data_IF_057171658280
#
_entry.id   IF_057171658280
#
_cell.length_a   1.000
_cell.length_b   1.000
_cell.length_c   1.000
_cell.angle_alpha   90.00
_cell.angle_beta   90.00
_cell.angle_gamma   90.00
#
_symmetry.space_group_name_H-M   'P 1'
#
loop_
_entity.id
_entity.type
_entity.pdbx_description
1 polymer ?
#
# COMPACT_ATOMS: atom_id res chain seq x y z
N UNK A 1 9.35 7.97 -10.60
CA UNK A 1 10.26 6.77 -11.51
C UNK A 1 9.46 6.22 -11.94
N UNK A 2 9.44 5.29 -13.30
CA UNK A 2 8.63 4.55 -13.59
C UNK A 2 9.02 3.13 -12.74
N UNK A 3 7.87 2.65 -12.79
CA UNK A 3 7.48 1.44 -12.25
C UNK A 3 8.39 0.12 -12.56
N UNK A 4 9.31 -0.56 -12.50
CA UNK A 4 10.42 -1.58 -13.34
C UNK A 4 10.21 -2.65 -13.07
N UNK A 5 8.41 -2.91 -14.05
CA UNK A 5 7.86 -4.32 -13.88
C UNK A 5 8.61 -5.75 -14.41
N UNK A 6 9.70 -5.22 -15.21
CA UNK A 6 9.93 -6.49 -15.91
C UNK A 6 11.75 -6.66 -15.56
N UNK A 7 12.05 -5.59 -14.69
CA UNK A 7 13.48 -5.63 -13.86
C UNK A 7 13.22 -6.96 -13.13
N UNK A 8 14.40 -7.50 -12.87
CA UNK A 8 14.47 -8.84 -11.31
C UNK A 8 15.35 -8.33 -10.05
N UNK A 9 14.96 -9.22 -8.92
CA UNK A 9 15.80 -9.02 -7.95
C UNK A 9 15.73 -10.18 -7.37
N UNK A 10 17.12 -10.27 -6.47
CA UNK A 10 16.95 -11.63 -5.82
C UNK A 10 16.57 -11.54 -4.12
N UNK A 11 15.59 -12.52 -3.99
CA UNK A 11 14.31 -12.67 -2.86
C UNK A 11 15.85 -13.47 -1.64
N UNK A 12 14.48 -13.78 -0.22
CA UNK A 12 15.62 -14.35 0.69
C UNK A 12 16.00 -13.46 1.32
N UNK A 13 17.27 -12.86 1.51
CA UNK A 13 17.53 -11.82 3.03
C UNK A 13 17.83 -10.44 2.08
N UNK A 14 17.85 -9.07 2.31
CA UNK A 14 17.69 -7.95 2.40
C UNK A 14 18.81 -7.34 3.48
N UNK A 15 20.20 -7.51 3.36
CA UNK A 15 21.31 -7.14 4.04
C UNK A 15 21.08 -5.54 3.46
N UNK A 16 21.15 -4.58 4.70
CA UNK A 16 21.05 -3.59 4.63
C UNK A 16 21.65 -2.21 5.65
N UNK A 17 22.09 -1.06 4.80
CA UNK A 17 22.89 -0.28 6.06
C UNK A 17 22.36 1.41 5.34
N UNK A 18 22.45 2.63 6.31
CA UNK A 18 22.07 3.97 6.13
C UNK A 18 23.51 4.71 5.76
N UNK A 19 24.10 5.17 5.36
CA UNK A 19 24.86 6.21 5.11
C UNK A 19 24.53 7.42 5.75
N UNK A 20 25.17 8.08 6.01
CA UNK A 20 25.20 9.47 6.91
C UNK A 20 24.54 10.57 6.38
N UNK A 21 23.89 10.56 4.82
CA UNK A 21 22.75 11.54 4.70
C UNK A 21 21.26 10.43 4.31
N UNK A 22 21.77 9.50 4.99
CA UNK A 22 20.16 9.09 5.36
C UNK A 22 19.94 7.87 3.64
N UNK A 23 21.02 7.60 2.90
CA UNK A 23 20.32 6.90 1.80
C UNK A 23 20.35 5.50 2.74
N UNK A 24 19.60 4.61 2.06
CA UNK A 24 19.55 2.91 2.66
C UNK A 24 20.07 2.21 1.49
N UNK A 25 20.59 1.15 1.16
CA UNK A 25 21.52 0.24 0.02
C UNK A 25 21.22 -0.85 0.71
N UNK A 26 21.05 -1.88 -0.06
CA UNK A 26 21.63 -3.26 -0.02
C UNK A 26 23.09 -3.65 -0.15
N UNK A 27 23.75 -4.58 1.04
CA UNK A 27 24.90 -4.64 1.21
C UNK A 27 24.99 -6.00 1.83
N UNK A 28 26.07 -6.87 1.75
CA UNK A 28 26.74 -7.85 2.40
C UNK A 28 26.72 -7.81 4.15
N UNK A 29 27.47 -7.20 3.91
CA UNK A 29 28.18 -6.51 5.40
C UNK A 29 27.18 -5.53 6.33
N UNK A 30 26.05 -6.42 6.78
CA UNK A 30 25.11 -5.74 7.80
C UNK A 30 24.30 -7.11 8.20
N UNK A 31 24.45 -6.78 9.94
CA UNK A 31 23.54 -7.27 10.44
C UNK A 31 22.36 -7.50 10.44
N UNK A 32 21.55 -6.66 9.53
CA UNK A 32 20.49 -5.45 9.78
C UNK A 32 19.64 -6.21 8.52
N UNK A 33 18.93 -6.88 8.37
CA UNK A 33 18.43 -8.01 7.63
C UNK A 33 16.65 -7.81 7.64
N UNK A 34 16.31 -8.11 6.55
CA UNK A 34 14.48 -8.40 6.43
C UNK A 34 14.45 -9.85 5.81
N UNK A 35 13.91 -10.31 5.64
CA UNK A 35 13.55 -11.69 4.84
C UNK A 35 12.01 -11.13 4.16
N UNK A 36 11.59 -12.62 3.86
CA UNK A 36 10.28 -12.79 2.79
C UNK A 36 9.44 -13.20 4.23
N UNK A 37 8.54 -13.32 3.68
CA UNK A 37 7.45 -13.99 5.15
C UNK A 37 8.19 -15.62 5.30
N UNK A 38 8.23 -16.03 6.90
CA UNK A 38 8.48 -17.21 6.80
C UNK A 38 9.78 -17.52 6.51
N UNK A 39 10.74 -16.77 6.32
CA UNK A 39 12.47 -16.88 5.63
C UNK A 39 12.10 -17.32 3.95
N UNK A 40 11.12 -17.27 3.60
CA UNK A 40 11.27 -17.97 1.77
C UNK A 40 12.34 -17.13 1.08
N UNK A 41 12.75 -17.76 0.08
CA UNK A 41 13.40 -17.63 -1.18
C UNK A 41 12.73 -18.10 -2.25
N UNK A 42 12.61 -16.95 -2.93
CA UNK A 42 12.07 -17.15 -4.33
C UNK A 42 12.65 -17.36 -5.41
N UNK A 43 14.04 -17.50 -5.35
CA UNK A 43 15.40 -16.61 -6.51
C UNK A 43 15.31 -15.62 -6.65
N UNK A 44 15.85 -15.73 -8.01
CA UNK A 44 15.61 -14.38 -8.96
C UNK A 44 14.13 -14.16 -9.66
N UNK A 45 13.57 -12.86 -8.67
CA UNK A 45 11.70 -12.94 -9.83
C UNK A 45 11.74 -11.57 -10.22
N UNK A 46 10.81 -11.26 -11.25
CA UNK A 46 10.38 -9.89 -11.95
C UNK A 46 9.85 -8.80 -10.74
N UNK A 47 9.94 -7.42 -10.72
CA UNK A 47 9.18 -7.02 -9.04
C UNK A 47 7.90 -7.32 -9.76
N UNK A 48 7.17 -7.77 -10.79
CA UNK A 48 5.70 -7.95 -10.84
C UNK A 48 5.15 -9.54 -10.72
N UNK A 49 6.36 -10.30 -10.48
CA UNK A 49 6.09 -11.37 -9.89
C UNK A 49 6.76 -11.17 -8.01
N UNK A 50 7.59 -10.85 -7.73
CA UNK A 50 7.60 -10.12 -6.23
C UNK A 50 6.16 -9.47 -5.57
N UNK A 51 4.99 -9.06 -6.25
CA UNK A 51 4.25 -8.34 -5.86
C UNK A 51 3.16 -9.56 -5.72
N UNK A 52 3.41 -10.28 -6.74
CA UNK A 52 2.14 -11.66 -6.65
C UNK A 52 2.50 -12.59 -5.44
N UNK A 53 4.36 -12.67 -5.33
CA UNK A 53 4.16 -13.51 -3.81
C UNK A 53 4.76 -13.01 -2.68
N UNK A 54 3.98 -11.28 -2.29
CA UNK A 54 3.75 -10.46 -1.37
C UNK A 54 5.24 -10.52 -1.07
N UNK A 55 6.81 -10.43 -1.70
CA UNK A 55 8.00 -10.57 -1.01
C UNK A 55 8.19 -8.75 -0.32
N UNK A 56 8.53 -8.53 0.47
CA UNK A 56 9.08 -7.86 1.48
C UNK A 56 10.62 -7.72 0.94
N UNK A 57 11.39 -8.39 0.13
CA UNK A 57 12.45 -8.11 -0.24
C UNK A 57 12.92 -7.16 -1.39
N UNK A 58 11.05 -7.61 -2.70
CA UNK A 58 10.96 -6.97 -3.80
C UNK A 58 10.43 -5.38 -3.54
N UNK A 59 9.87 -5.10 -2.31
CA UNK A 59 9.30 -3.64 -1.51
C UNK A 59 10.90 -3.04 -1.18
N UNK A 60 11.79 -3.36 -0.41
CA UNK A 60 12.75 -3.33 0.10
C UNK A 60 13.84 -2.53 -1.36
N UNK A 61 13.77 -3.71 -2.79
CA UNK A 61 14.42 -3.07 -3.68
C UNK A 61 13.76 -1.59 -4.01
N UNK A 62 12.59 -1.60 -3.98
CA UNK A 62 11.88 -0.65 -4.85
C UNK A 62 11.84 0.68 -4.06
N UNK A 63 12.26 0.73 -2.94
CA UNK A 63 12.08 1.92 -1.93
C UNK A 63 13.56 1.97 -1.84
N UNK A 64 14.89 1.15 -2.47
CA UNK A 64 16.24 2.06 -2.21
C UNK A 64 16.65 2.05 -3.69
N UNK A 65 16.19 1.49 -4.86
CA UNK A 65 16.54 1.74 -5.95
C UNK A 65 15.41 2.27 -6.90
N UNK A 66 14.66 2.50 -6.56
CA UNK A 66 13.70 3.47 -7.69
C UNK A 66 12.93 4.48 -6.57
N UNK A 67 12.77 4.19 -5.70
CA UNK A 67 12.18 5.66 -5.06
C UNK A 67 12.20 6.11 -3.23
N UNK A 68 12.99 7.03 -3.13
CA UNK A 68 13.21 7.52 -2.19
C UNK A 68 12.36 7.21 -0.82
N UNK A 69 12.70 7.05 0.53
CA UNK A 69 11.77 6.83 1.23
C UNK A 69 10.61 8.02 1.78
N UNK A 70 11.45 9.29 1.15
CA UNK A 70 10.52 10.50 1.50
C UNK A 70 9.53 10.58 0.80
N UNK A 71 9.77 10.48 -0.72
CA UNK A 71 8.61 10.50 -1.42
C UNK A 71 7.52 9.57 -1.08
N UNK A 72 7.62 8.12 -0.58
CA UNK A 72 7.04 7.23 0.03
C UNK A 72 6.22 7.51 0.63
N UNK A 73 7.01 8.17 1.81
CA UNK A 73 6.10 8.83 2.68
C UNK A 73 5.05 10.02 2.57
N UNK A 74 5.53 10.74 1.61
CA UNK A 74 4.19 11.77 0.81
C UNK A 74 3.50 10.89 0.26
N UNK A 75 3.54 9.65 -0.63
CA UNK A 75 2.32 9.32 -0.74
C UNK A 75 1.67 8.26 0.25
N UNK A 76 2.30 7.76 1.38
CA UNK A 76 1.05 7.69 2.77
C UNK A 76 0.58 8.94 3.01
N UNK A 77 0.57 10.28 3.12
CA UNK A 77 -0.22 11.49 3.18
C UNK A 77 -0.94 11.48 1.88
N UNK A 78 -0.86 11.21 0.76
CA UNK A 78 -1.81 11.35 -0.64
C UNK A 78 -2.45 10.60 -0.27
N UNK A 79 -2.60 9.60 0.41
CA UNK A 79 -3.71 8.13 0.19
C UNK A 79 -4.56 8.33 1.91
N UNK A 80 -3.90 9.39 2.31
CA UNK A 80 -4.58 10.10 3.64
C UNK A 80 -4.61 8.77 4.68
N UNK A 81 -3.04 8.15 4.99
CA UNK A 81 -3.22 7.05 6.19
C UNK A 81 -2.55 8.23 7.25
N UNK A 82 -1.99 9.30 7.22
CA UNK A 82 -1.99 9.72 8.29
C UNK A 82 -2.37 11.21 8.87
N UNK A 83 -3.87 11.01 8.36
CA UNK A 83 -4.56 11.79 8.95
C UNK A 83 -6.36 11.51 8.85
N UNK A 84 -7.27 11.50 9.99
CA UNK A 84 -8.38 11.09 10.48
C UNK A 84 -8.83 11.40 8.90
N UNK A 85 -9.81 10.49 8.48
CA UNK A 85 -10.79 10.47 7.51
C UNK A 85 -12.34 11.35 7.94
N UNK A 86 -12.22 12.33 7.61
CA UNK A 86 -13.32 13.01 7.37
C UNK A 86 -14.61 12.86 6.93
N UNK A 87 -15.46 11.76 7.56
CA UNK A 87 -16.51 11.17 7.09
C UNK A 87 -17.46 11.46 8.38
N UNK A 88 -18.76 11.67 7.65
CA UNK A 88 -20.14 11.92 8.94
C UNK A 88 -20.31 10.92 9.62
N UNK A 89 -20.91 11.58 10.74
CA UNK A 89 -20.86 10.91 12.01
C UNK A 89 -19.99 9.55 12.40
N UNK A 90 -18.89 9.40 11.98
CA UNK A 90 -17.59 8.53 12.20
C UNK A 90 -16.56 8.98 12.84
N UNK A 91 -16.43 8.99 14.17
CA UNK A 91 -15.02 9.26 14.88
C UNK A 91 -14.02 9.03 14.26
N UNK A 92 -12.66 8.76 14.00
CA UNK A 92 -11.48 8.37 14.29
C UNK A 92 -10.77 9.27 14.06
N UNK A 93 -9.23 8.59 14.29
CA UNK A 93 -7.57 8.94 14.24
C UNK A 93 -7.27 8.70 12.93
N UNK A 94 -6.25 9.78 12.89
CA UNK A 94 -5.26 9.66 12.09
C UNK A 94 -4.36 8.27 12.43
N UNK A 95 -4.10 7.73 10.97
CA UNK A 95 -3.10 6.55 11.27
C UNK A 95 -1.42 6.97 11.86
N UNK A 96 -0.60 5.96 12.13
CA UNK A 96 0.72 6.49 12.88
C UNK A 96 1.99 5.76 11.75
N UNK A 97 2.76 6.16 11.73
CA UNK A 97 3.77 5.66 11.46
C UNK A 97 4.89 5.81 12.39
N UNK A 98 5.62 4.75 12.26
CA UNK A 98 7.43 5.00 12.89
C UNK A 98 8.39 4.95 11.47
N UNK A 99 9.11 5.67 11.39
CA UNK A 99 9.77 6.21 9.89
C UNK A 99 10.84 7.30 10.28
N UNK A 100 11.61 6.81 11.63
CA UNK A 100 13.06 7.23 12.09
C UNK A 100 14.04 6.20 11.57
N UNK A 101 14.14 5.34 11.99
CA UNK A 101 15.22 4.52 11.53
C UNK A 101 15.30 4.04 9.90
N UNK A 102 16.40 3.24 9.14
CA UNK A 102 16.13 2.31 7.93
C UNK A 102 15.05 1.79 8.16
N UNK A 103 14.82 0.14 9.17
CA UNK A 103 14.41 -1.08 8.87
C UNK A 103 12.87 0.06 9.07
N UNK A 104 12.48 0.99 9.72
CA UNK A 104 11.69 1.42 9.87
C UNK A 104 10.85 2.04 8.80
N UNK A 105 11.58 2.92 7.67
CA UNK A 105 11.10 3.08 6.74
C UNK A 105 10.71 2.18 5.41
N UNK A 106 11.83 0.81 5.56
CA UNK A 106 11.46 -0.42 4.87
C UNK A 106 10.41 -1.21 5.10
N UNK A 107 10.46 -1.08 6.14
CA UNK A 107 9.56 -2.03 6.72
C UNK A 107 7.53 -1.34 6.90
N UNK A 108 7.46 -0.15 6.92
CA UNK A 108 6.63 0.25 6.40
C UNK A 108 5.70 0.10 5.14
N UNK A 109 7.21 0.01 3.97
CA UNK A 109 6.32 -0.86 2.80
C UNK A 109 5.77 -1.57 2.17
N UNK A 110 5.46 -2.59 3.37
CA UNK A 110 5.53 -3.98 3.13
C UNK A 110 4.45 -4.14 4.16
N UNK A 111 3.88 -3.01 4.88
CA UNK A 111 2.55 -2.92 5.68
C UNK A 111 3.20 -3.15 7.37
N UNK A 112 4.67 -3.24 7.83
CA UNK A 112 4.89 -2.68 9.23
C UNK A 112 5.23 -1.83 9.47
N UNK A 113 5.52 -1.52 10.74
CA UNK A 113 6.17 -0.02 11.67
C UNK A 113 4.96 1.35 11.13
N UNK A 114 3.68 0.77 10.50
CA UNK A 114 2.16 1.68 10.07
C UNK A 114 0.58 0.96 11.06
N UNK A 115 0.45 2.05 11.71
CA UNK A 115 -0.93 1.61 12.13
C UNK A 115 -1.83 2.47 11.33
N UNK A 116 -3.20 1.69 10.99
CA UNK A 116 -4.22 2.34 9.98
C UNK A 116 -5.37 2.09 10.27
N UNK A 117 -6.90 2.26 9.93
CA UNK A 117 -7.93 2.35 10.78
C UNK A 117 -8.95 1.95 9.41
N UNK A 118 -9.67 0.92 9.52
CA UNK A 118 -10.50 0.55 8.50
C UNK A 118 -11.17 1.80 7.68
N UNK A 119 -11.42 2.94 7.82
CA UNK A 119 -12.17 3.85 7.19
C UNK A 119 -10.45 4.54 6.28
N UNK A 120 -9.70 4.34 6.83
CA UNK A 120 -8.62 5.02 6.12
C UNK A 120 -8.05 3.98 4.86
N UNK A 121 -8.20 2.36 5.09
CA UNK A 121 -7.84 1.32 3.90
C UNK A 121 -9.30 1.62 3.19
N UNK A 122 -10.61 2.01 3.51
CA UNK A 122 -11.48 1.84 2.46
C UNK A 122 -11.71 3.03 1.45
N UNK A 123 -10.84 4.39 2.11
CA UNK A 123 -10.41 5.22 1.30
C UNK A 123 -9.57 5.49 0.20
N UNK A 124 -8.71 4.67 0.84
CA UNK A 124 -7.46 4.57 -0.09
C UNK A 124 -7.72 3.98 -1.15
N UNK A 125 -7.94 2.46 -0.52
CA UNK A 125 -8.41 1.53 -1.40
C UNK A 125 -9.36 1.56 -2.74
N UNK A 126 -10.02 2.73 -2.47
CA UNK A 126 -11.18 3.24 -3.16
C UNK A 126 -10.64 4.49 -4.21
N UNK A 127 -9.24 4.81 -4.62
CA UNK A 127 -8.62 5.09 -5.30
C UNK A 127 -7.82 4.07 -6.32
N UNK A 128 -7.96 2.66 -6.18
CA UNK A 128 -7.55 1.79 -6.71
C UNK A 128 -8.33 1.35 -7.46
N UNK A 129 -9.52 1.26 -6.97
CA UNK A 129 -10.82 0.63 -8.40
C UNK A 129 -12.06 1.57 -8.61
N UNK A 130 -11.34 3.18 -8.79
CA UNK A 130 -12.26 4.41 -9.13
C UNK A 130 -10.94 5.24 -9.82
N UNK A 131 -10.40 4.59 -11.02
CA UNK A 131 -9.65 5.15 -11.67
C UNK A 131 -8.44 6.13 -11.58
N UNK A 132 -8.08 5.69 -10.12
CA UNK A 132 -7.12 6.60 -9.33
C UNK A 132 -8.13 7.75 -8.46
N UNK A 133 -9.31 7.79 -8.44
CA UNK A 133 -9.93 9.00 -7.52
C UNK A 133 -10.32 8.38 -6.39
N UNK A 134 -9.71 8.84 -5.54
CA UNK A 134 -10.02 8.64 -3.45
C UNK A 134 -11.57 9.31 -3.49
N UNK A 135 -12.71 8.39 -2.89
CA UNK A 135 -13.61 8.88 -2.53
C UNK A 135 -13.44 8.95 -0.64
N UNK A 136 -14.11 9.52 -0.18
CA UNK A 136 -14.64 9.53 1.52
C UNK A 136 -15.38 8.78 1.30
N UNK A 137 -15.47 7.42 2.37
CA UNK A 137 -16.14 6.89 3.12
C UNK A 137 -17.29 7.62 3.49
N UNK A 138 -18.60 6.83 3.78
CA UNK A 138 -19.22 7.27 4.46
C UNK A 138 -20.68 6.37 4.43
N UNK A 139 -21.27 6.31 5.98
CA UNK A 139 -22.25 5.17 6.40
C UNK A 139 -23.65 6.26 6.13
N UNK A 140 -24.23 6.81 6.37
CA UNK A 140 -25.28 7.41 6.18
C UNK A 140 -25.57 8.40 4.91
N UNK A 141 -26.77 7.30 4.67
CA UNK A 141 -26.84 7.80 2.85
C UNK A 141 -27.86 9.03 3.28
N UNK A 142 -28.89 9.25 4.17
CA UNK A 142 -29.63 10.22 4.39
C UNK A 142 -30.35 9.97 5.43
N UNK A 143 -30.68 11.39 5.91
CA UNK A 143 -31.87 11.75 7.09
C UNK A 143 -33.03 11.76 6.70
N UNK A 144 -34.24 11.54 7.36
CA UNK A 144 -35.12 11.36 6.86
C UNK A 144 -36.32 11.96 8.30
N UNK A 145 -36.86 12.69 8.06
CA UNK A 145 -38.39 13.36 9.07
C UNK A 145 -39.13 11.54 8.98
N UNK A 146 -40.13 11.20 10.16
CA UNK A 146 -41.17 10.16 10.35
C UNK A 146 -42.12 10.58 9.37
N UNK A 147 -42.40 11.06 8.67
CA UNK A 147 -43.48 11.91 7.84
C UNK A 147 -42.49 11.43 5.87
N UNK A 148 -41.62 10.96 6.43
CA UNK A 148 -40.53 10.73 4.66
C UNK A 148 -39.82 12.01 4.80
N UNK A 149 -39.91 12.62 4.60
CA UNK A 149 -39.18 14.17 4.16
C UNK A 149 -37.45 13.93 4.42
N UNK A 150 -37.45 14.23 3.48
CA UNK A 150 -35.51 14.41 3.39
C UNK A 150 -34.92 15.44 3.67
N UNK A 151 -34.66 15.09 5.69
CA UNK A 151 -33.94 16.88 5.57
C UNK A 151 -32.63 16.80 5.39
N UNK A 152 -31.88 15.46 5.01
CA UNK A 152 -30.26 16.07 4.48
C UNK A 152 -30.19 14.22 3.80
N UNK A 153 -29.56 14.76 2.56
CA UNK A 153 -29.27 13.79 1.44
C UNK A 153 -27.31 13.82 1.50
N UNK A 154 -26.46 12.95 1.51
CA UNK A 154 -25.21 12.61 1.43
C UNK A 154 -24.93 12.08 -0.06
N UNK A 155 -23.69 12.69 -0.61
CA UNK A 155 -23.41 12.48 -1.93
C UNK A 155 -22.49 12.04 -1.60
N UNK A 156 -21.79 11.05 -2.64
CA UNK A 156 -20.60 10.67 -2.89
C UNK A 156 -19.14 11.70 -3.63
N UNK A 157 -18.16 11.87 -2.19
CA UNK A 157 -17.06 12.89 -2.74
C UNK A 157 -16.26 12.50 -2.60
N UNK A 158 -15.62 13.08 -3.94
CA UNK A 158 -14.00 12.74 -4.04
C UNK A 158 -13.36 13.43 -2.96
N UNK A 159 -12.15 13.01 -2.90
CA UNK A 159 -10.82 13.44 -1.73
C UNK A 159 -9.84 13.65 -1.71
N UNK A 160 -9.41 13.04 -3.42
CA UNK A 160 -7.90 13.17 -4.21
C UNK A 160 -7.92 12.31 -5.17
N UNK A 161 -6.67 12.62 -5.98
CA UNK A 161 -6.04 11.61 -6.95
C UNK A 161 -4.84 11.22 -6.84
N UNK A 162 -4.07 10.54 -5.56
CA UNK A 162 -3.59 9.66 -5.26
C UNK A 162 -2.44 9.37 -6.60
N UNK A 163 -3.10 8.82 -7.41
CA UNK A 163 -2.53 7.69 -8.74
C UNK A 163 -3.37 8.07 -9.65
N UNK A 164 -2.70 7.58 -11.21
CA UNK A 164 -3.32 7.90 -12.38
C UNK A 164 -4.58 6.57 -12.78
N UNK A 165 -4.72 6.85 -13.68
CA UNK A 165 -6.09 6.18 -14.22
C UNK A 165 -5.02 4.73 -14.53
N UNK A 166 -4.03 5.10 -15.73
CA UNK A 166 -3.22 4.11 -16.07
C UNK A 166 -2.84 3.07 -14.50
N UNK A 167 -2.16 3.55 -13.78
CA UNK A 167 -1.66 3.46 -12.40
C UNK A 167 -2.66 2.34 -11.67
N UNK A 168 -3.56 3.04 -11.55
CA UNK A 168 -5.20 2.11 -10.52
C UNK A 168 -5.46 0.59 -11.48
N UNK A 169 -5.36 0.76 -13.37
CA UNK A 169 -5.93 -0.27 -13.94
C UNK A 169 -4.63 -1.31 -13.98
N UNK A 170 -3.15 -1.22 -13.99
CA UNK A 170 -2.03 -1.77 -13.59
C UNK A 170 -1.98 -2.36 -12.30
N UNK A 171 -2.36 -1.75 -10.98
CA UNK A 171 -2.77 -2.36 -9.97
C UNK A 171 -3.58 -3.78 -10.04
N UNK A 172 -4.63 -3.05 -10.54
CA UNK A 172 -5.95 -4.01 -10.27
C UNK A 172 -5.44 -5.42 -11.14
N UNK A 173 -4.92 -5.13 -12.28
CA UNK A 173 -4.14 -6.36 -13.13
C UNK A 173 -3.09 -7.24 -11.90
N UNK A 174 -2.21 -6.86 -11.45
CA UNK A 174 -1.57 -7.65 -10.15
C UNK A 174 -2.05 -7.73 -8.99
N UNK A 175 -3.58 -7.09 -8.82
CA UNK A 175 -3.95 -7.65 -7.48
C UNK A 175 -4.86 -9.19 -8.10
N UNK A 176 -5.15 -9.18 -9.33
CA UNK A 176 -5.88 -10.30 -9.18
C UNK A 176 -4.89 -11.32 -10.07
N UNK A 177 -3.88 -11.35 -10.25
CA UNK A 177 -2.97 -12.48 -9.99
C UNK A 177 -2.25 -13.01 -8.79
N UNK A 178 -2.55 -12.21 -7.53
CA UNK A 178 -2.04 -12.47 -6.45
C UNK A 178 -3.18 -13.69 -5.90
N UNK A 179 -4.35 -13.57 -6.67
CA UNK A 179 -5.42 -14.61 -6.71
C UNK A 179 -5.50 -15.62 -7.19
N UNK A 180 -5.02 -15.18 -8.53
CA UNK A 180 -5.47 -16.74 -9.73
C UNK A 180 -4.62 -16.97 -10.19
N UNK A 181 -2.82 -16.29 -10.27
CA UNK A 181 -1.23 -17.26 -10.17
C UNK A 181 -1.35 -18.99 -9.21
N UNK A 182 -1.17 -19.62 -9.43
CA UNK A 182 -0.99 -20.66 -8.95
C UNK A 182 -0.29 -20.63 -7.24
N UNK A 183 0.57 -19.83 -7.60
CA UNK A 183 1.72 -19.92 -6.59
C UNK A 183 1.37 -17.93 -5.53
N UNK A 184 0.10 -17.50 -6.54
CA UNK A 184 0.11 -16.23 -5.48
C UNK A 184 -0.33 -16.50 -4.29
N UNK A 185 -0.40 -15.43 -3.35
CA UNK A 185 -0.56 -15.24 -2.04
C UNK A 185 -1.80 -15.57 -1.18
N UNK A 186 -2.41 -14.99 -2.37
CA UNK A 186 -4.03 -15.23 -2.10
C UNK A 186 -4.54 -16.53 -2.78
N UNK A 187 -4.24 -17.52 -3.87
CA UNK A 187 -4.93 -18.61 -4.66
C UNK A 187 -5.40 -19.57 -3.29
N UNK A 188 -5.33 -19.87 -2.29
CA UNK A 188 -6.42 -20.66 -1.69
C UNK A 188 -7.45 -19.91 -1.11
N UNK A 189 -7.63 -18.60 -1.69
CA UNK A 189 -8.79 -17.79 -1.16
C UNK A 189 -9.69 -17.79 -2.31
N UNK A 190 -9.18 -18.27 -3.89
CA UNK A 190 -9.63 -18.38 -4.71
C UNK A 190 -11.54 -18.35 -4.36
N UNK A 191 -12.40 -17.57 -4.89
CA UNK A 191 -13.67 -18.24 -5.15
C UNK A 191 -14.28 -18.45 -6.45
N UNK A 192 -15.01 -19.89 -6.25
CA UNK A 192 -15.24 -20.53 -7.60
C UNK A 192 -16.36 -20.00 -8.24
N UNK A 193 -16.17 -18.89 -9.67
CA UNK A 193 -17.82 -18.43 -9.57
C UNK A 193 -18.84 -19.63 -10.51
#
# INVERSE_FOLDING_TARGET
>A
GKYPYNETFDSGAFHFVEDSKGKIYRTSNSDLTIYDALGKNHGTVTFDKGFVLSSNIGICELLTKYMDPSIYKEYLDKFGFLKPVNSPFLNNRGGTIFFNYASEKLSTGFGQAINVNALQMAQAFSAIFNDGTMMRPYVVDRIERSNGTVVKQYEPKAVGKPISEKTSAYIQKLMKRVVYDKDGTAAPYKMND
#
